data_IF_015227956273
#
_entry.id   IF_015227956273
#
_cell.length_a   1.000
_cell.length_b   1.000
_cell.length_c   1.000
_cell.angle_alpha   90.00
_cell.angle_beta   90.00
_cell.angle_gamma   90.00
#
_symmetry.space_group_name_H-M   'P 1'
#
loop_
_entity.id
_entity.type
_entity.pdbx_description
1 polymer ?
#
# COMPACT_ATOMS: atom_id res chain seq x y z
N UNK A 1 -2.43 -6.72 -17.58
CA UNK A 1 -1.51 -5.73 -16.65
C UNK A 1 -0.51 -6.15 -15.80
N UNK A 2 0.88 -6.18 -15.66
CA UNK A 2 1.51 -6.68 -14.86
C UNK A 2 1.68 -5.60 -13.72
N UNK A 3 1.89 -5.94 -12.52
CA UNK A 3 1.27 -5.07 -11.07
C UNK A 3 2.68 -6.00 -9.97
N UNK A 4 3.40 -4.66 -9.26
CA UNK A 4 4.22 -5.41 -8.08
C UNK A 4 5.62 -4.85 -8.59
N UNK A 5 6.37 -4.19 -7.96
CA UNK A 5 7.71 -4.39 -7.98
C UNK A 5 8.40 -3.40 -9.33
N UNK A 6 7.34 -3.05 -10.10
CA UNK A 6 7.46 -2.43 -11.41
C UNK A 6 8.16 -0.91 -10.62
N UNK A 7 8.83 -0.04 -11.41
CA UNK A 7 8.93 1.60 -10.99
C UNK A 7 9.82 2.17 -12.23
N UNK A 8 10.36 1.71 -13.27
CA UNK A 8 11.10 1.92 -14.48
C UNK A 8 11.09 1.26 -15.53
N UNK A 9 11.77 1.83 -16.12
CA UNK A 9 11.66 1.22 -18.03
C UNK A 9 11.83 0.20 -18.07
N UNK A 10 13.23 -0.27 -17.57
CA UNK A 10 13.23 -2.05 -18.09
C UNK A 10 12.24 -2.82 -17.02
N UNK A 11 12.02 -2.54 -16.19
CA UNK A 11 10.65 -2.97 -15.65
C UNK A 11 9.58 -3.57 -16.55
N UNK A 12 9.06 -2.00 -17.48
CA UNK A 12 8.17 -2.13 -18.34
C UNK A 12 8.34 -2.91 -19.51
N UNK A 13 9.56 -3.13 -20.47
CA UNK A 13 10.08 -4.00 -21.39
C UNK A 13 9.69 -5.18 -20.58
N UNK A 14 10.35 -5.48 -19.72
CA UNK A 14 10.32 -6.83 -19.75
C UNK A 14 8.82 -7.55 -18.98
N UNK A 15 7.93 -6.83 -18.87
CA UNK A 15 7.08 -6.93 -18.33
C UNK A 15 5.82 -7.33 -20.07
N UNK A 16 5.82 -6.15 -20.66
CA UNK A 16 5.88 -6.91 -22.62
C UNK A 16 6.18 -7.79 -22.79
N UNK A 17 7.18 -7.68 -22.72
CA UNK A 17 8.16 -9.00 -23.39
C UNK A 17 7.51 -10.45 -22.64
N UNK A 18 6.62 -10.43 -21.53
CA UNK A 18 5.66 -11.35 -20.68
C UNK A 18 4.97 -11.39 -21.51
N UNK A 19 4.37 -10.88 -22.46
CA UNK A 19 2.91 -10.24 -22.34
C UNK A 19 1.81 -9.65 -22.23
N UNK A 20 2.69 -8.98 -20.97
CA UNK A 20 1.22 -7.60 -20.30
C UNK A 20 1.21 -6.81 -21.43
N UNK A 21 0.36 -6.58 -21.72
CA UNK A 21 -0.41 -4.81 -22.55
C UNK A 21 -0.09 -3.77 -21.22
N UNK A 22 0.80 -3.88 -20.53
CA UNK A 22 1.13 -2.71 -19.52
C UNK A 22 1.36 -2.94 -18.10
N UNK A 23 2.17 -1.70 -17.29
CA UNK A 23 2.72 -1.84 -15.97
C UNK A 23 1.78 -1.04 -15.40
N UNK A 24 1.39 -1.53 -13.85
CA UNK A 24 1.07 -0.85 -12.88
C UNK A 24 1.67 -0.19 -11.59
N UNK A 25 2.06 0.44 -11.22
CA UNK A 25 2.80 1.05 -10.24
C UNK A 25 2.41 1.87 -9.08
N UNK A 26 2.37 1.31 -7.85
CA UNK A 26 1.42 2.22 -7.37
C UNK A 26 2.79 3.25 -5.86
N UNK A 27 3.71 2.02 -5.78
CA UNK A 27 4.83 2.82 -4.55
C UNK A 27 5.48 3.90 -5.39
N UNK A 28 5.67 3.39 -6.78
CA UNK A 28 6.16 4.62 -7.33
C UNK A 28 5.73 5.60 -7.96
N UNK A 29 4.62 5.59 -8.24
CA UNK A 29 3.43 7.06 -8.45
C UNK A 29 3.28 7.34 -6.88
N UNK A 30 3.44 6.80 -5.91
CA UNK A 30 3.13 7.65 -4.51
C UNK A 30 4.07 7.89 -4.20
N UNK A 31 5.30 7.97 -4.79
CA UNK A 31 6.75 8.69 -4.42
C UNK A 31 6.86 9.76 -5.86
N UNK A 32 6.10 10.45 -5.68
CA UNK A 32 6.08 11.63 -6.49
C UNK A 32 6.05 12.78 -6.18
N UNK A 33 6.48 14.33 -6.30
CA UNK A 33 5.92 15.69 -6.09
C UNK A 33 4.84 15.83 -6.14
N UNK A 34 4.14 14.92 -7.34
CA UNK A 34 2.48 15.36 -7.39
C UNK A 34 1.61 14.39 -6.57
N UNK A 35 1.92 14.02 -6.13
CA UNK A 35 0.90 12.95 -5.33
C UNK A 35 0.45 14.03 -3.90
N UNK A 36 -0.28 13.24 -3.33
CA UNK A 36 -1.39 14.58 -2.18
C UNK A 36 -0.59 13.61 -1.00
N UNK A 37 -0.04 12.96 -0.57
CA UNK A 37 0.64 12.03 0.39
C UNK A 37 1.55 12.89 0.96
N UNK A 38 1.45 13.22 2.42
CA UNK A 38 1.89 14.58 2.95
C UNK A 38 3.45 13.99 2.76
N UNK A 39 4.58 14.95 2.67
CA UNK A 39 5.88 15.10 2.31
C UNK A 39 6.47 14.61 3.87
N UNK A 40 6.67 14.55 4.81
CA UNK A 40 6.94 13.80 5.96
C UNK A 40 6.74 12.17 5.51
N UNK A 41 5.49 11.69 4.97
CA UNK A 41 5.26 10.16 4.50
C UNK A 41 6.27 9.97 3.17
N UNK A 42 6.38 10.67 2.19
CA UNK A 42 7.09 10.33 1.43
C UNK A 42 8.84 10.11 1.98
N UNK A 43 9.07 10.98 2.61
CA UNK A 43 10.51 11.16 2.95
C UNK A 43 10.40 10.20 4.36
N UNK A 44 9.55 9.75 4.89
CA UNK A 44 9.40 8.75 5.52
C UNK A 44 9.98 7.01 4.32
N UNK A 45 8.97 6.85 3.55
CA UNK A 45 9.08 6.21 2.58
C UNK A 45 10.90 5.89 2.14
N UNK A 46 11.47 7.19 1.78
CA UNK A 46 12.81 7.20 1.27
C UNK A 46 13.73 6.82 2.22
N UNK A 47 13.43 7.01 3.58
CA UNK A 47 14.19 6.15 4.39
C UNK A 47 14.16 4.41 4.37
N UNK A 48 13.51 3.94 3.64
CA UNK A 48 13.06 2.13 3.41
C UNK A 48 13.94 1.61 2.52
N UNK A 49 14.44 0.49 2.73
CA UNK A 49 15.26 -0.74 2.18
C UNK A 49 14.43 -1.64 1.52
N UNK A 50 14.49 -2.41 0.88
CA UNK A 50 13.94 -3.77 0.45
C UNK A 50 13.28 -4.55 1.77
N UNK A 51 14.15 -4.78 2.44
CA UNK A 51 13.82 -5.52 3.92
C UNK A 51 13.15 -5.08 4.80
N UNK A 52 12.62 -3.76 4.63
CA UNK A 52 11.44 -2.39 5.52
C UNK A 52 10.39 -2.86 5.27
N UNK A 53 10.06 -4.28 4.54
CA UNK A 53 8.54 -4.20 4.28
C UNK A 53 8.28 -5.55 4.59
N UNK A 54 7.01 -6.11 4.98
CA UNK A 54 6.84 -7.78 5.12
C UNK A 54 5.16 -7.50 4.65
N UNK A 55 4.32 -8.80 4.33
CA UNK A 55 3.44 -9.55 4.06
C UNK A 55 2.80 -9.89 5.43
N UNK A 56 1.67 -9.05 5.59
CA UNK A 56 1.25 -9.30 7.04
C UNK A 56 -0.53 -9.50 6.27
N UNK A 57 -0.79 -10.33 6.80
CA UNK A 57 -2.38 -10.35 7.17
C UNK A 57 -3.28 -10.26 8.55
N UNK A 58 -2.24 -9.29 9.10
CA UNK A 58 -2.68 -9.20 10.84
C UNK A 58 -3.41 -7.71 10.71
N UNK A 59 -3.54 -7.36 9.28
CA UNK A 59 -3.94 -5.98 9.34
C UNK A 59 -5.59 -6.34 9.36
N UNK A 60 -6.25 -6.81 7.80
CA UNK A 60 -7.16 -7.33 8.19
C UNK A 60 -7.98 -8.72 7.42
N UNK A 61 -6.60 -9.53 7.52
CA UNK A 61 -6.90 -11.46 7.08
C UNK A 61 -5.98 -11.33 5.88
N UNK A 62 -6.45 -10.71 4.97
CA UNK A 62 -5.90 -10.75 3.53
C UNK A 62 -4.22 -10.33 3.65
N UNK A 63 -3.48 -11.00 3.12
CA UNK A 63 -2.08 -10.84 3.00
C UNK A 63 -2.06 -9.06 2.11
N UNK A 64 -1.48 -8.51 2.53
CA UNK A 64 -1.12 -6.82 2.31
C UNK A 64 0.50 -7.04 2.43
N UNK A 65 1.29 -6.31 1.15
CA UNK A 65 2.66 -5.74 1.55
C UNK A 65 2.82 -4.15 2.26
N UNK A 66 3.38 -4.67 3.26
CA UNK A 66 3.27 -3.27 3.81
C UNK A 66 4.79 -2.56 4.68
N UNK A 67 4.64 -1.37 4.76
CA UNK A 67 6.18 -1.28 5.76
C UNK A 67 6.24 -1.80 7.06
N UNK A 68 7.45 -2.03 7.87
CA UNK A 68 7.38 -2.39 8.75
C UNK A 68 7.33 -0.91 9.63
N UNK A 69 6.39 -1.11 10.71
CA UNK A 69 6.13 -0.17 12.11
C UNK A 69 5.81 -0.35 12.93
N UNK A 70 6.44 0.05 13.80
CA UNK A 70 5.68 0.13 15.07
C UNK A 70 4.34 -1.07 15.42
N UNK A 71 3.55 -0.54 15.14
CA UNK A 71 2.15 -0.81 15.00
C UNK A 71 2.30 -2.29 13.87
N UNK A 72 2.79 -2.75 13.27
CA UNK A 72 2.74 -3.43 12.08
C UNK A 72 3.61 -4.74 12.91
N UNK A 73 4.56 -4.41 13.52
CA UNK A 73 5.55 -5.41 14.28
C UNK A 73 4.80 -5.70 15.79
N UNK A 74 3.87 -4.73 16.50
CA UNK A 74 3.15 -5.76 17.42
C UNK A 74 2.15 -6.41 16.89
N UNK A 75 1.61 -5.92 15.57
CA UNK A 75 0.32 -6.75 14.96
C UNK A 75 1.05 -8.29 14.70
N UNK A 76 1.91 -8.39 14.23
CA UNK A 76 3.16 -9.70 14.18
C UNK A 76 3.25 -10.62 14.86
N UNK A 77 3.95 -9.83 16.11
CA UNK A 77 3.95 -10.52 17.34
C UNK A 77 2.77 -10.81 18.25
N UNK A 78 1.84 -10.58 17.56
CA UNK A 78 0.29 -11.19 18.48
C UNK A 78 0.12 -10.47 19.74
N UNK A 79 1.02 -9.72 20.22
CA UNK A 79 0.91 -8.11 21.90
C UNK A 79 -0.24 -7.39 21.22
N UNK A 80 -0.48 -7.17 19.40
CA UNK A 80 -1.55 -6.57 19.11
C UNK A 80 -3.05 -6.62 19.54
N UNK A 81 -3.49 -7.89 19.52
CA UNK A 81 -4.54 -8.28 19.43
C UNK A 81 -5.18 -8.28 20.42
N UNK A 82 -4.49 -8.00 21.95
CA UNK A 82 -5.97 -7.97 22.93
C UNK A 82 -6.18 -6.71 23.32
N UNK A 83 -5.56 -5.45 22.68
CA UNK A 83 -5.88 -4.37 22.40
C UNK A 83 -6.74 -4.05 21.25
N UNK A 84 -7.01 -4.76 19.87
CA UNK A 84 -7.54 -4.99 18.79
C UNK A 84 -9.24 -4.41 18.60
N UNK A 85 -9.40 -5.12 19.80
CA UNK A 85 -11.09 -5.20 19.54
C UNK A 85 -11.98 -3.98 20.26
N UNK A 86 -11.47 -3.33 21.72
CA UNK A 86 -12.04 -1.98 21.92
C UNK A 86 -11.31 -0.47 20.48
N UNK A 87 -10.11 -0.87 20.03
CA UNK A 87 -9.92 0.13 19.24
C UNK A 87 -10.60 0.19 18.00
N UNK A 88 -10.87 -1.01 17.45
CA UNK A 88 -12.03 -1.41 16.29
C UNK A 88 -13.30 -1.22 16.28
N UNK A 89 -13.88 -0.53 17.42
CA UNK A 89 -15.11 -0.45 18.02
C UNK A 89 -15.40 1.54 17.96
N UNK A 90 -13.88 1.75 18.41
CA UNK A 90 -13.64 3.36 18.48
C UNK A 90 -13.60 3.89 17.62
N UNK A 91 -12.73 2.85 16.05
CA UNK A 91 -12.56 3.40 15.02
C UNK A 91 -13.83 3.17 13.98
N UNK A 92 -14.60 2.28 14.19
CA UNK A 92 -15.73 2.29 13.76
C UNK A 92 -16.49 3.38 13.81
N UNK A 93 -16.70 3.87 15.03
CA UNK A 93 -17.86 4.92 15.33
C UNK A 93 -17.03 6.13 14.54
N UNK A 94 -15.74 6.43 14.41
CA UNK A 94 -14.87 7.60 13.89
C UNK A 94 -15.48 7.70 12.74
N UNK A 95 -14.87 6.03 11.58
CA UNK A 95 -15.55 5.81 10.47
C UNK A 95 -16.82 6.29 9.64
N UNK A 96 -18.17 5.91 10.83
CA UNK A 96 -19.25 6.46 10.96
C UNK A 96 -19.36 8.15 10.82
N UNK A 97 -18.62 8.62 11.79
CA UNK A 97 -19.13 10.26 11.57
C UNK A 97 -17.90 10.85 10.29
N UNK A 98 -17.11 9.74 10.06
CA UNK A 98 -16.32 10.63 8.91
C UNK A 98 -17.16 10.52 7.06
N UNK A 99 -17.94 9.44 7.11
CA UNK A 99 -18.07 9.16 6.06
C UNK A 99 -19.99 9.15 5.81
N UNK A 100 -20.48 9.12 7.33
CA UNK A 100 -22.16 9.29 7.29
C UNK A 100 -22.51 7.84 7.20
N UNK A 101 -21.66 6.98 6.59
CA UNK A 101 -22.21 5.33 6.70
C UNK A 101 -23.29 4.87 7.45
N UNK A 102 -24.65 4.64 7.96
CA UNK A 102 -25.19 3.97 8.96
C UNK A 102 -23.89 2.20 9.26
N UNK A 103 -24.72 2.54 10.61
CA UNK A 103 -23.89 0.89 11.32
C UNK A 103 -24.39 -0.31 10.44
N UNK A 104 -25.87 -0.18 10.46
CA UNK A 104 -26.81 -1.23 9.68
C UNK A 104 -25.21 -1.74 8.14
N UNK A 105 -25.01 -1.06 7.35
CA UNK A 105 -25.11 -0.59 6.23
C UNK A 105 -22.83 -1.49 6.25
N UNK A 106 -22.37 -0.97 7.22
CA UNK A 106 -21.04 -1.33 7.86
C UNK A 106 -21.16 -2.79 8.51
N UNK A 107 -22.35 -3.30 9.02
CA UNK A 107 -22.55 -4.19 9.75
C UNK A 107 -22.70 -5.46 8.33
N UNK A 108 -23.82 -5.24 6.90
CA UNK A 108 -24.38 -5.84 6.24
C UNK A 108 -23.01 -5.81 5.30
N UNK A 109 -21.80 -5.07 5.21
CA UNK A 109 -21.07 -5.24 3.91
C UNK A 109 -19.84 -6.15 4.46
N UNK A 110 -19.51 -5.85 5.81
CA UNK A 110 -18.75 -7.08 6.91
C UNK A 110 -18.96 -8.50 6.89
N UNK A 111 -20.23 -8.46 6.68
CA UNK A 111 -21.03 -10.17 6.84
C UNK A 111 -20.90 -10.37 5.71
N UNK A 112 -21.18 -10.00 4.74
CA UNK A 112 -20.95 -10.12 3.12
C UNK A 112 -19.18 -10.44 3.19
N UNK A 113 -18.07 -9.97 3.34
CA UNK A 113 -16.86 -9.36 3.02
C UNK A 113 -16.83 -11.10 3.81
N UNK A 114 -17.04 -11.05 5.12
CA UNK A 114 -16.93 -12.20 5.94
C UNK A 114 -17.24 -13.78 5.25
N UNK A 115 -18.74 -13.80 4.40
CA UNK A 115 -19.07 -14.76 3.62
C UNK A 115 -18.20 -14.73 2.50
N UNK A 116 -17.61 -14.24 1.93
CA UNK A 116 -17.49 -14.15 0.21
C UNK A 116 -15.43 -14.34 0.67
N UNK A 117 -14.88 -14.27 1.59
CA UNK A 117 -13.48 -14.62 2.02
C UNK A 117 -13.19 -15.03 3.10
N UNK A 118 -14.10 -16.10 3.52
CA UNK A 118 -13.75 -16.87 4.69
C UNK A 118 -13.34 -16.49 5.53
N UNK A 119 -13.58 -15.11 6.53
CA UNK A 119 -12.89 -14.19 7.18
C UNK A 119 -13.86 -14.72 8.63
N UNK A 120 -12.91 -14.71 10.02
CA UNK A 120 -13.01 -14.94 11.26
C UNK A 120 -14.02 -13.04 11.71
N UNK A 121 -14.49 -13.26 12.91
CA UNK A 121 -15.16 -12.43 13.28
C UNK A 121 -14.24 -11.15 13.70
N UNK A 122 -12.36 -12.07 14.49
CA UNK A 122 -11.72 -10.94 14.26
C UNK A 122 -10.90 -10.05 13.01
N UNK A 123 -11.14 -10.75 12.35
CA UNK A 123 -10.58 -10.36 10.82
C UNK A 123 -11.26 -9.01 10.36
N UNK A 124 -12.88 -9.33 10.50
CA UNK A 124 -14.10 -8.35 10.35
C UNK A 124 -13.68 -7.00 10.82
N UNK A 125 -13.62 -7.46 12.15
CA UNK A 125 -13.12 -6.47 13.33
C UNK A 125 -12.53 -5.43 12.77
N UNK A 126 -11.05 -6.29 12.45
CA UNK A 126 -9.88 -5.74 12.05
C UNK A 126 -9.76 -5.26 10.19
N UNK A 127 -10.33 -5.39 9.41
CA UNK A 127 -10.87 -5.29 8.47
C UNK A 127 -11.66 -3.38 8.21
N UNK A 128 -12.61 -3.39 9.36
CA UNK A 128 -12.92 -2.06 9.44
C UNK A 128 -11.70 -1.39 10.11
N UNK A 129 -10.77 -1.41 10.52
CA UNK A 129 -10.02 -0.41 10.97
C UNK A 129 -8.72 -0.19 9.77
N UNK A 130 -9.20 -0.95 8.87
CA UNK A 130 -8.22 -0.47 8.00
C UNK A 130 -8.18 0.75 6.95
N UNK A 131 -9.49 1.36 7.08
CA UNK A 131 -8.95 2.65 6.07
C UNK A 131 -8.69 3.94 7.03
N UNK A 132 -9.04 3.53 8.35
CA UNK A 132 -8.63 4.51 9.53
C UNK A 132 -6.94 4.41 9.43
N UNK A 133 -6.29 3.00 9.75
CA UNK A 133 -4.68 3.15 9.77
C UNK A 133 -4.39 3.20 8.43
N UNK A 134 -4.95 3.37 7.25
CA UNK A 134 -3.96 3.85 6.32
C UNK A 134 -4.26 6.23 6.28
N UNK A 135 -5.57 6.22 6.57
CA UNK A 135 -5.66 7.42 6.72
C UNK A 135 -4.63 8.03 7.43
N UNK A 136 -4.86 6.99 8.65
CA UNK A 136 -3.57 7.90 9.95
C UNK A 136 -2.59 8.18 9.55
N UNK A 137 -1.68 7.38 8.59
CA UNK A 137 -0.42 7.17 8.11
C UNK A 137 -0.42 8.14 6.76
N UNK A 138 -1.09 7.86 5.66
CA UNK A 138 -1.03 8.62 4.59
C UNK A 138 -1.74 9.68 3.99
N UNK A 139 -2.49 9.86 4.92
CA UNK A 139 -3.08 11.37 4.92
C UNK A 139 -2.78 12.28 6.18
N UNK A 140 -3.02 11.68 7.93
CA UNK A 140 -2.46 12.29 8.57
C UNK A 140 -0.90 12.64 8.81
N UNK A 141 -0.07 11.90 8.90
CA UNK A 141 1.15 11.64 8.66
C UNK A 141 1.51 11.04 9.31
N UNK A 142 0.80 10.21 10.00
CA UNK A 142 1.25 9.63 11.26
C UNK A 142 2.01 8.15 10.87
N UNK A 143 3.34 7.93 10.54
CA UNK A 143 3.85 6.98 10.16
C UNK A 143 4.24 5.74 11.06
N UNK A 144 4.15 5.83 12.02
CA UNK A 144 4.60 4.78 13.35
C UNK A 144 3.01 4.27 13.38
N UNK A 145 1.74 5.19 14.10
CA UNK A 145 0.65 4.30 14.28
C UNK A 145 -0.55 3.85 12.99
N UNK A 146 0.25 3.75 11.85
CA UNK A 146 -0.62 4.25 11.05
C UNK A 146 -0.03 2.19 9.88
N UNK A 147 -0.87 2.36 8.99
CA UNK A 147 -0.44 0.98 7.84
C UNK A 147 -0.14 1.67 7.02
N UNK A 148 1.17 1.45 5.90
CA UNK A 148 1.46 2.12 4.76
C UNK A 148 1.75 0.90 3.90
N UNK A 149 0.69 0.65 2.82
CA UNK A 149 0.98 0.12 2.06
C UNK A 149 2.05 0.11 1.08
N UNK A 150 3.07 -0.94 0.57
CA UNK A 150 4.34 -0.59 0.22
C UNK A 150 4.65 -2.22 -0.92
N UNK A 151 5.06 -1.55 -2.01
CA UNK A 151 5.87 -2.74 -2.63
C UNK A 151 7.23 -3.12 -1.91
N UNK A 152 8.25 -3.95 -2.51
CA UNK A 152 9.27 -4.15 -2.24
C UNK A 152 9.88 -2.80 -2.81
N UNK A 153 9.81 -2.32 -4.04
CA UNK A 153 10.54 -1.85 -4.78
C UNK A 153 10.74 -0.37 -3.53
N UNK A 154 10.08 -0.35 -2.78
CA UNK A 154 9.96 0.61 -1.98
C UNK A 154 11.86 1.15 -1.61
N UNK A 155 12.73 0.05 -1.88
CA UNK A 155 14.19 0.26 -1.32
C UNK A 155 14.86 0.51 -2.61
N UNK A 156 14.40 0.62 -3.42
CA UNK A 156 15.23 0.90 -4.91
C UNK A 156 14.79 3.03 -5.70
N UNK A 157 14.12 3.28 -4.67
CA UNK A 157 13.01 4.34 -4.72
C UNK A 157 14.26 5.71 -3.88
N UNK A 158 14.29 6.76 -4.42
CA UNK A 158 15.61 7.55 -4.19
C UNK A 158 15.18 8.94 -4.24
N UNK A 159 14.16 8.90 -4.95
CA UNK A 159 13.62 10.38 -5.54
C UNK A 159 12.35 10.32 -6.06
N UNK A 160 11.97 11.86 -5.80
CA UNK A 160 10.49 12.79 -5.70
C UNK A 160 10.32 13.36 -6.93
N UNK A 161 10.19 12.59 -8.38
CA UNK A 161 9.94 13.63 -9.81
C UNK A 161 8.72 13.82 -9.52
N UNK A 162 8.20 14.95 -10.87
CA UNK A 162 6.84 14.86 -11.07
C UNK A 162 6.53 13.35 -12.01
N UNK A 163 4.86 13.71 -11.73
CA UNK A 163 4.10 12.41 -12.67
C UNK A 163 4.93 12.41 -14.32
N UNK A 164 4.54 13.31 -14.68
CA UNK A 164 5.34 14.00 -16.01
C UNK A 164 6.83 13.71 -16.62
N UNK A 165 7.93 14.35 -15.31
CA UNK A 165 9.01 13.66 -15.79
C UNK A 165 9.45 12.04 -15.40
N UNK A 166 8.75 11.63 -14.72
CA UNK A 166 8.63 10.02 -14.39
C UNK A 166 8.19 9.16 -15.71
N UNK A 167 7.07 9.61 -16.16
CA UNK A 167 6.83 8.80 -16.97
C UNK A 167 7.09 9.01 -18.16
N UNK A 168 7.93 10.56 -18.62
CA UNK A 168 8.81 10.40 -19.42
C UNK A 168 10.25 9.55 -19.45
N UNK A 169 11.13 9.15 -18.33
CA UNK A 169 12.17 8.92 -17.67
C UNK A 169 12.22 7.22 -17.88
N UNK A 170 10.82 6.72 -17.43
CA UNK A 170 10.03 5.57 -17.72
C UNK A 170 10.36 5.28 -19.63
N UNK A 171 9.82 6.00 -20.31
CA UNK A 171 9.08 5.78 -21.69
C UNK A 171 10.87 5.61 -22.67
N UNK A 172 11.33 6.88 -22.26
CA UNK A 172 13.25 7.11 -22.56
C UNK A 172 13.88 6.11 -22.25
N UNK A 173 13.95 5.25 -20.52
CA UNK A 173 14.72 4.38 -20.63
C UNK A 173 14.05 2.83 -20.94
N UNK A 174 12.94 2.58 -21.41
CA UNK A 174 12.46 1.65 -22.07
C UNK A 174 12.78 1.52 -23.23
N UNK A 175 12.88 2.73 -24.06
CA UNK A 175 13.09 2.99 -25.54
C UNK A 175 14.60 2.48 -26.01
N UNK A 176 15.52 3.06 -25.06
CA UNK A 176 16.77 2.60 -24.77
C UNK A 176 17.36 1.31 -24.52
N UNK A 177 16.22 0.81 -23.66
CA UNK A 177 16.43 -0.81 -23.37
C UNK A 177 16.12 -1.90 -25.02
N UNK A 178 15.15 -1.07 -25.38
CA UNK A 178 14.68 -1.73 -26.71
C UNK A 178 15.63 -1.54 -27.67
N UNK A 179 16.18 -0.36 -27.96
CA UNK A 179 17.78 0.24 -28.88
C UNK A 179 18.55 -1.08 -28.87
N UNK A 180 19.07 -1.42 -27.56
CA UNK A 180 20.33 -1.97 -27.13
C UNK A 180 19.93 -3.53 -27.16
N UNK A 181 18.41 -4.61 -27.17
CA UNK A 181 18.22 -5.45 -27.72
C UNK A 181 18.30 -5.95 -28.94
N UNK A 182 17.79 -4.60 -29.53
CA UNK A 182 18.18 -4.58 -31.25
C UNK A 182 18.87 -4.77 -31.80
N UNK A 183 20.24 -3.96 -31.72
CA UNK A 183 20.93 -3.72 -31.98
C UNK A 183 22.45 -4.80 -32.34
N UNK A 184 22.28 -6.20 -31.38
CA UNK A 184 22.78 -7.40 -31.28
C UNK A 184 22.14 -7.95 -32.75
#
# INVERSE_FOLDING_TARGET
IAAGGFFDGRGLVAALAYGASGVAMGTRFLLTSDSSVPQQVKDYYLTKGVLDTVVSTQVDGVPHRVLRTELVDQLESGTGKVFALPRAALNALRFKRLTGTPLAEMLKEGLAMRKSLDLTWAQMVMAANTPMLLKASLVDGKTESGVMASGQVVGVIDDLPTCADLVHRIIDEASSVLDSLTAK
#
